data_IF_918792375356
#
_entry.id   IF_918792375356
#
_cell.length_a   1.000
_cell.length_b   1.000
_cell.length_c   1.000
_cell.angle_alpha   90.00
_cell.angle_beta   90.00
_cell.angle_gamma   90.00
#
_symmetry.space_group_name_H-M   'P 1'
#
loop_
_entity.id
_entity.type
_entity.pdbx_description
1 polymer ?
#
# COMPACT_ATOMS: atom_id res chain seq x y z
N UNK A 1 9.53 5.17 2.42
CA UNK A 1 8.75 4.31 1.67
C UNK A 1 7.98 4.91 0.46
N UNK A 2 8.20 4.58 -0.65
CA UNK A 2 7.06 4.70 -1.58
C UNK A 2 5.70 4.23 -1.56
N UNK A 3 5.63 3.32 -0.87
CA UNK A 3 4.13 3.01 -0.80
C UNK A 3 3.50 4.08 0.39
N UNK A 4 4.06 4.16 1.36
CA UNK A 4 3.53 5.00 2.07
C UNK A 4 3.24 6.59 1.78
N UNK A 5 3.96 6.72 1.13
CA UNK A 5 3.75 7.99 0.24
C UNK A 5 2.45 7.75 -0.38
N UNK A 6 2.41 7.44 -1.71
CA UNK A 6 1.23 6.70 -2.18
C UNK A 6 0.04 7.07 -1.40
N UNK A 7 -0.22 5.77 -0.37
CA UNK A 7 -1.31 5.50 0.53
C UNK A 7 -1.67 7.05 0.95
N UNK A 8 -1.11 7.82 1.41
CA UNK A 8 -1.14 9.28 1.80
C UNK A 8 -1.43 10.53 0.61
N UNK A 9 -0.69 10.46 -0.23
CA UNK A 9 -1.04 11.53 -1.08
C UNK A 9 -1.60 11.16 -2.22
N UNK A 10 -2.05 10.08 -2.53
CA UNK A 10 -3.28 9.84 -3.65
C UNK A 10 -4.24 9.06 -3.24
N UNK A 11 -5.18 8.90 -4.04
CA UNK A 11 -6.37 8.03 -3.69
C UNK A 11 -6.52 6.92 -4.82
N UNK A 12 -5.72 6.80 -4.85
CA UNK A 12 -5.22 5.46 -6.15
C UNK A 12 -5.96 3.83 -5.00
N UNK A 13 -6.56 3.04 -5.62
CA UNK A 13 -6.43 2.32 -5.05
C UNK A 13 -5.05 1.30 -4.77
N UNK A 14 -5.20 0.53 -3.39
CA UNK A 14 -4.30 -0.60 -3.40
C UNK A 14 -3.99 -1.51 -4.48
N UNK A 15 -4.74 -1.65 -5.57
CA UNK A 15 -4.73 -2.37 -6.48
C UNK A 15 -3.68 -1.69 -7.50
N UNK A 16 -3.89 -0.45 -7.70
CA UNK A 16 -3.35 0.20 -8.79
C UNK A 16 -1.50 0.72 -7.41
N UNK A 17 -1.92 1.03 -6.73
CA UNK A 17 -0.52 1.48 -6.12
C UNK A 17 0.26 0.19 -6.39
N UNK A 18 -0.05 -1.22 -5.82
CA UNK A 18 0.78 -2.24 -6.23
C UNK A 18 1.47 -2.52 -7.58
N UNK A 19 0.11 -2.20 -8.43
CA UNK A 19 1.20 -2.45 -10.03
C UNK A 19 1.84 -1.69 -10.49
N UNK A 20 1.82 -0.18 -9.80
CA UNK A 20 2.60 1.08 -10.07
C UNK A 20 3.73 0.92 -9.17
N UNK A 21 3.84 -0.02 -8.78
CA UNK A 21 5.08 -0.53 -7.46
C UNK A 21 5.77 -1.39 -8.27
N UNK A 22 5.20 -2.05 -9.45
CA UNK A 22 5.93 -3.24 -10.18
C UNK A 22 6.17 -4.54 -8.91
N UNK A 23 4.85 -4.66 -8.48
CA UNK A 23 4.36 -5.57 -7.63
C UNK A 23 3.54 -7.02 -8.47
N UNK A 24 3.35 -8.23 -8.14
CA UNK A 24 2.72 -8.93 -9.57
C UNK A 24 1.42 -9.54 -8.87
N UNK A 25 1.12 -8.80 -7.68
CA UNK A 25 -0.46 -9.17 -7.36
C UNK A 25 -0.67 -8.25 -6.10
N UNK A 26 -1.78 -7.40 -6.02
CA UNK A 26 -1.80 -6.77 -5.08
C UNK A 26 -1.98 -7.49 -3.67
N UNK A 27 -2.02 -8.59 -3.72
CA UNK A 27 -2.10 -9.39 -2.23
C UNK A 27 -0.85 -9.40 -1.87
N UNK A 28 0.57 -10.15 -2.57
CA UNK A 28 1.79 -9.85 -2.21
C UNK A 28 2.33 -8.50 -2.05
N UNK A 29 1.84 -7.38 -2.35
CA UNK A 29 2.01 -6.00 -2.40
C UNK A 29 1.42 -5.98 -0.42
N UNK A 30 0.01 -6.40 -0.19
CA UNK A 30 -0.39 -5.92 0.76
C UNK A 30 0.47 -6.80 2.10
N UNK A 31 0.38 -8.06 1.96
CA UNK A 31 1.35 -9.10 2.69
C UNK A 31 2.90 -7.98 3.17
N UNK A 32 3.38 -7.95 1.95
CA UNK A 32 4.75 -7.45 1.81
C UNK A 32 4.92 -5.90 2.77
N UNK A 33 3.75 -4.94 2.56
CA UNK A 33 3.46 -4.18 3.32
C UNK A 33 3.53 -4.31 5.23
N UNK A 34 2.52 -5.16 5.31
CA UNK A 34 2.05 -5.49 6.43
C UNK A 34 3.43 -5.97 6.80
N UNK A 35 4.07 -6.90 6.50
CA UNK A 35 5.25 -7.43 7.15
C UNK A 35 6.16 -6.09 7.47
N UNK A 36 6.54 -4.98 6.54
CA UNK A 36 7.46 -4.23 6.55
C UNK A 36 6.70 -2.71 8.34
N UNK A 37 5.60 -2.86 8.23
CA UNK A 37 4.90 -1.52 8.70
C UNK A 37 4.00 -2.21 10.10
N UNK A 38 3.82 -3.21 9.87
CA UNK A 38 2.99 -3.88 10.85
C UNK A 38 1.17 -3.87 11.01
N UNK A 39 0.70 -3.00 9.47
CA UNK A 39 -0.56 -2.79 9.55
C UNK A 39 -0.63 -3.12 7.58
N UNK A 40 -1.56 -3.70 7.41
CA UNK A 40 -2.30 -3.33 5.80
C UNK A 40 -2.47 -2.23 5.16
N UNK A 41 -2.33 -2.05 3.61
CA UNK A 41 -1.60 -0.54 3.59
C UNK A 41 -3.78 -0.24 3.50
N UNK A 42 -4.40 -0.64 3.42
CA UNK A 42 -5.75 -0.06 3.56
C UNK A 42 -5.53 0.73 4.75
N UNK A 43 -5.15 -0.25 5.80
CA UNK A 43 -5.54 0.29 7.38
C UNK A 43 -4.81 1.48 7.19
N UNK A 44 -3.06 1.51 7.05
CA UNK A 44 -2.63 2.76 7.16
C UNK A 44 -3.26 3.89 6.21
N UNK A 45 -4.02 3.26 4.99
CA UNK A 45 -4.17 4.57 4.24
C UNK A 45 -5.40 5.31 5.23
N UNK A 46 -6.14 4.38 6.30
CA UNK A 46 -7.17 4.74 7.29
C UNK A 46 -6.65 5.70 8.36
N UNK A 47 -5.70 5.49 8.61
CA UNK A 47 -4.64 5.96 9.89
C UNK A 47 -4.69 7.59 9.64
N UNK A 48 -4.26 7.28 8.06
CA UNK A 48 -3.42 8.72 7.56
C UNK A 48 -4.05 9.91 7.15
N UNK A 49 -5.67 9.18 7.31
CA UNK A 49 -6.21 9.84 6.23
C UNK A 49 -7.12 10.47 7.69
#
# INVERSE_FOLDING_TARGET
QRAKELLSTTNESIKEIAYRLNFESPDYFSAKFKNQTGMKPSDFRNTTR
#
